data_IF_662341234683
#
_entry.id   IF_662341234683
#
_cell.length_a   1.000
_cell.length_b   1.000
_cell.length_c   1.000
_cell.angle_alpha   90.00
_cell.angle_beta   90.00
_cell.angle_gamma   90.00
#
_symmetry.space_group_name_H-M   'P 1'
#
loop_
_entity.id
_entity.type
_entity.pdbx_description
1 polymer ?
#
# COMPACT_ATOMS: atom_id res chain seq x y z
N UNK A 1 -29.18 15.14 -1.00
CA UNK A 1 -28.10 16.27 -1.10
C UNK A 1 -26.73 15.37 -0.74
N UNK A 2 -25.56 15.28 -1.67
CA UNK A 2 -24.67 15.29 -2.00
C UNK A 2 -23.68 14.38 -0.71
N UNK A 3 -24.13 12.81 -0.54
CA UNK A 3 -23.30 11.93 0.07
C UNK A 3 -22.05 11.07 0.19
N UNK A 4 -22.55 10.92 -1.38
CA UNK A 4 -22.01 9.61 -2.10
C UNK A 4 -20.56 10.20 -3.06
N UNK A 5 -20.41 11.49 -2.87
CA UNK A 5 -18.56 12.14 -3.68
C UNK A 5 -18.21 12.18 -2.20
N UNK A 6 -18.09 11.46 -0.58
CA UNK A 6 -17.11 11.05 0.26
C UNK A 6 -16.16 9.94 0.10
N UNK A 7 -16.38 9.23 -1.07
CA UNK A 7 -15.35 7.84 -0.57
C UNK A 7 -14.75 7.78 -1.47
N UNK A 8 -14.50 8.76 -2.69
CA UNK A 8 -13.11 8.70 -3.89
C UNK A 8 -12.43 9.24 -2.77
N UNK A 9 -11.53 8.19 -2.20
CA UNK A 9 -9.68 8.47 -1.94
C UNK A 9 -9.28 8.90 -3.39
N UNK A 10 -9.48 10.18 -3.72
CA UNK A 10 -8.99 10.09 -5.05
C UNK A 10 -7.56 10.46 -4.31
N UNK A 11 -6.21 9.27 -4.09
CA UNK A 11 -5.22 9.39 -4.43
C UNK A 11 -4.56 10.40 -5.60
N UNK A 12 -4.33 11.54 -5.35
CA UNK A 12 -3.44 12.69 -5.97
C UNK A 12 -2.27 11.66 -6.80
N UNK A 13 -2.69 10.88 -8.16
CA UNK A 13 -1.65 10.31 -8.76
C UNK A 13 -0.42 11.53 -9.01
N UNK A 14 0.39 11.73 -8.07
CA UNK A 14 1.78 12.51 -8.94
C UNK A 14 1.95 11.29 -9.98
N UNK A 15 2.79 12.78 -10.31
CA UNK A 15 3.27 11.85 -11.86
C UNK A 15 4.59 10.52 -11.61
N UNK A 16 4.90 10.47 -10.14
CA UNK A 16 5.94 9.43 -9.85
C UNK A 16 4.46 8.23 -9.79
N UNK A 17 4.13 7.86 -9.02
CA UNK A 17 2.44 7.16 -8.92
C UNK A 17 1.93 6.75 -10.27
N UNK A 18 1.74 7.78 -11.11
CA UNK A 18 1.55 7.52 -11.98
C UNK A 18 2.52 6.72 -13.03
N UNK A 19 3.33 6.61 -13.26
CA UNK A 19 4.58 6.18 -13.82
C UNK A 19 4.47 4.78 -13.24
N UNK A 20 4.55 4.36 -11.87
CA UNK A 20 4.59 3.20 -11.20
C UNK A 20 3.25 2.71 -11.75
N UNK A 21 2.13 3.19 -12.42
CA UNK A 21 0.72 2.61 -12.37
C UNK A 21 1.02 1.52 -13.79
N UNK A 22 1.95 2.05 -14.48
CA UNK A 22 2.38 2.13 -16.12
C UNK A 22 2.97 1.06 -15.90
N UNK A 23 3.97 1.20 -15.16
CA UNK A 23 4.91 -0.30 -15.21
C UNK A 23 3.88 -1.83 -14.55
N UNK A 24 3.22 -1.34 -13.71
CA UNK A 24 2.53 -2.62 -13.07
C UNK A 24 1.57 -3.26 -13.98
N UNK A 25 1.36 -2.90 -15.10
CA UNK A 25 0.09 -3.35 -16.20
C UNK A 25 0.35 -4.77 -16.22
N UNK A 26 -0.16 -5.57 -16.36
CA UNK A 26 0.00 -7.54 -17.07
C UNK A 26 -1.55 -7.18 -17.57
N UNK A 27 -0.75 -7.92 -18.44
CA UNK A 27 -3.09 -8.14 -19.63
C UNK A 27 -2.83 -9.56 -19.28
N UNK A 28 -4.01 -9.68 -18.58
CA UNK A 28 -4.31 -11.27 -18.58
C UNK A 28 -5.76 -11.56 -19.31
N UNK A 29 -6.03 -12.72 -19.69
CA UNK A 29 -6.70 -12.94 -21.05
C UNK A 29 -7.90 -11.18 -21.44
N UNK A 30 -6.53 -10.42 -22.08
CA UNK A 30 -6.99 -9.01 -22.38
C UNK A 30 -7.62 -8.44 -21.33
N UNK A 31 -7.39 -8.38 -20.09
CA UNK A 31 -8.23 -7.39 -18.91
C UNK A 31 -6.55 -7.47 -18.97
N UNK A 32 -6.34 -6.04 -18.25
CA UNK A 32 -4.95 -5.03 -17.78
C UNK A 32 -5.53 -5.08 -16.04
N UNK A 33 -4.57 -6.18 -15.76
CA UNK A 33 -4.60 -6.23 -14.09
C UNK A 33 -3.44 -5.40 -13.68
N UNK A 34 -3.29 -4.95 -12.42
CA UNK A 34 -2.32 -4.51 -11.71
C UNK A 34 -2.04 -5.67 -10.55
N UNK A 35 -0.06 -6.15 -10.66
CA UNK A 35 0.34 -6.93 -10.14
C UNK A 35 -0.01 -6.05 -8.68
N UNK A 36 -0.07 -7.43 -7.87
CA UNK A 36 -0.26 -7.11 -6.01
C UNK A 36 0.85 -6.55 -5.45
N UNK A 37 1.90 -6.43 -6.29
CA UNK A 37 3.24 -5.94 -6.03
C UNK A 37 3.18 -4.07 -6.34
N UNK A 38 2.64 -3.88 -7.54
CA UNK A 38 2.18 -2.42 -7.61
C UNK A 38 1.27 -1.95 -6.77
N UNK A 39 0.46 -2.53 -6.03
CA UNK A 39 -0.65 -2.34 -5.83
C UNK A 39 -0.49 -1.96 -4.15
N UNK A 40 0.35 -2.67 -3.77
CA UNK A 40 0.98 -2.23 -2.15
C UNK A 40 1.62 -1.26 -1.99
N UNK A 41 1.84 -0.05 -3.09
CA UNK A 41 2.30 1.07 -2.79
C UNK A 41 1.21 2.62 -2.60
N UNK A 42 0.38 1.86 -3.77
CA UNK A 42 -0.80 2.75 -3.50
C UNK A 42 -1.37 2.65 -2.14
N UNK A 43 -1.93 1.55 -1.72
CA UNK A 43 -2.13 1.11 -0.26
C UNK A 43 -1.88 1.40 0.46
N UNK A 44 -0.46 1.54 0.47
CA UNK A 44 0.22 2.24 1.94
C UNK A 44 0.50 3.50 1.84
N UNK A 45 0.18 3.88 0.39
CA UNK A 45 0.10 5.89 0.56
C UNK A 45 -1.02 6.06 0.88
N UNK A 46 -2.76 5.58 0.66
CA UNK A 46 -4.17 5.99 0.67
C UNK A 46 -3.83 5.58 2.26
N UNK A 47 -3.21 4.38 3.56
CA UNK A 47 -3.44 4.73 4.67
C UNK A 47 -2.51 5.95 5.48
N UNK A 48 -0.99 6.27 4.81
CA UNK A 48 -0.62 7.13 5.52
C UNK A 48 -0.91 8.57 5.17
N UNK A 49 -1.33 9.10 4.59
CA UNK A 49 -2.33 10.04 3.96
C UNK A 49 -3.99 10.13 5.02
N UNK A 50 -4.30 9.11 5.40
CA UNK A 50 -5.54 9.07 6.08
C UNK A 50 -5.49 9.04 7.68
N UNK A 51 -4.38 9.12 7.94
CA UNK A 51 -3.51 8.63 9.44
C UNK A 51 -3.21 9.87 9.57
N UNK A 52 -2.17 10.52 8.63
CA UNK A 52 -2.27 12.08 8.99
C UNK A 52 -3.21 12.80 8.98
N UNK A 53 -4.19 12.92 8.09
CA UNK A 53 -5.54 13.35 8.21
C UNK A 53 -6.31 13.33 9.08
N UNK A 54 -6.41 12.08 10.01
CA UNK A 54 -6.86 11.85 11.57
C UNK A 54 -6.16 12.27 12.63
N UNK A 55 -4.79 12.65 12.06
CA UNK A 55 -3.96 13.18 13.30
C UNK A 55 -3.87 14.86 13.16
N UNK A 56 -4.80 15.42 11.95
CA UNK A 56 -4.77 16.62 11.71
C UNK A 56 -6.02 17.01 12.67
N UNK A 57 -6.80 16.13 12.84
CA UNK A 57 -7.93 16.51 13.30
C UNK A 57 -9.30 16.64 12.52
N UNK A 58 -8.77 15.73 11.25
CA UNK A 58 -10.23 15.98 10.21
C UNK A 58 -10.94 14.38 10.92
N UNK A 59 -12.48 14.79 10.25
CA UNK A 59 -12.79 13.96 9.99
C UNK A 59 -12.87 12.88 9.17
N UNK A 60 -12.05 11.64 9.68
CA UNK A 60 -11.59 10.46 8.56
C UNK A 60 -12.63 8.95 9.31
N UNK A 61 -13.08 8.41 8.46
CA UNK A 61 -13.37 6.96 8.98
C UNK A 61 -12.36 5.83 8.94
N UNK A 62 -11.97 5.48 10.35
CA UNK A 62 -11.09 4.89 10.69
C UNK A 62 -11.56 2.91 10.11
N UNK A 63 -12.51 2.76 9.84
CA UNK A 63 -12.94 1.57 8.88
C UNK A 63 -11.61 1.56 7.51
N UNK A 64 -11.75 2.92 7.21
CA UNK A 64 -11.02 2.98 5.78
C UNK A 64 -9.64 2.41 6.02
N UNK A 65 -9.24 3.48 7.17
CA UNK A 65 -7.35 3.78 7.38
C UNK A 65 -7.29 2.18 7.91
N UNK A 66 -8.43 1.59 8.88
CA UNK A 66 -7.63 -0.13 9.02
C UNK A 66 -7.63 -1.03 7.65
N UNK A 67 -8.55 -0.69 7.01
CA UNK A 67 -8.91 -1.32 5.66
C UNK A 67 -7.32 -1.36 4.99
N UNK A 68 -7.25 -0.09 4.52
CA UNK A 68 -5.86 -0.01 3.72
C UNK A 68 -4.89 -0.40 4.08
N UNK A 69 -4.01 -0.35 5.77
CA UNK A 69 -3.44 -0.99 6.39
C UNK A 69 -3.35 -2.61 5.86
N UNK A 70 -4.35 -3.03 6.25
CA UNK A 70 -4.45 -4.64 5.97
C UNK A 70 -4.72 -5.12 4.66
N UNK A 71 -4.90 -4.47 3.77
CA UNK A 71 -4.80 -4.54 2.49
C UNK A 71 -3.38 -5.08 2.18
N UNK A 72 -2.16 -4.16 2.58
CA UNK A 72 -1.35 -4.22 2.00
C UNK A 72 -0.69 -5.22 2.73
N UNK A 73 -0.51 -5.90 3.83
CA UNK A 73 -0.69 -7.13 4.75
C UNK A 73 -1.22 -7.90 3.68
N UNK A 74 -2.56 -8.28 3.28
CA UNK A 74 -2.78 -9.26 2.71
C UNK A 74 -2.38 -9.26 0.74
N UNK A 75 -2.07 -8.21 -0.13
CA UNK A 75 -1.13 -8.19 -0.71
C UNK A 75 -0.01 -9.29 -0.93
N UNK A 76 0.80 -9.13 0.48
CA UNK A 76 2.07 -9.83 0.60
C UNK A 76 2.29 -10.99 0.47
N UNK A 77 0.73 -11.66 0.66
CA UNK A 77 0.62 -13.68 0.30
C UNK A 77 0.60 -13.50 -1.28
N UNK A 78 0.72 -12.78 -2.03
CA UNK A 78 0.44 -12.59 -3.28
C UNK A 78 1.96 -12.29 -4.02
N UNK A 79 2.80 -12.16 -3.66
CA UNK A 79 3.71 -11.99 -4.21
C UNK A 79 4.97 -12.93 -4.01
N UNK A 80 5.84 -13.10 -5.09
CA UNK A 80 7.16 -13.79 -4.67
C UNK A 80 8.26 -12.79 -3.09
N UNK A 81 8.46 -13.28 -2.34
CA UNK A 81 9.18 -13.08 -1.67
C UNK A 81 10.84 -12.09 -1.70
N UNK A 82 11.24 -12.98 -3.11
CA UNK A 82 12.55 -12.55 -3.61
C UNK A 82 12.11 -11.60 -4.64
N UNK A 83 10.93 -10.70 -5.15
CA UNK A 83 10.82 -10.31 -6.05
C UNK A 83 11.33 -8.82 -5.72
N UNK A 84 11.94 -8.44 -6.93
CA UNK A 84 12.40 -6.93 -7.17
C UNK A 84 11.58 -5.79 -7.86
N UNK A 85 11.31 -4.98 -7.82
CA UNK A 85 10.40 -3.66 -8.24
C UNK A 85 11.18 -2.62 -8.16
N UNK A 86 11.41 -2.17 -9.42
CA UNK A 86 12.29 -0.51 -9.53
C UNK A 86 10.70 0.47 -9.43
N UNK A 87 10.99 1.09 -8.42
CA UNK A 87 10.28 2.45 -8.16
C UNK A 87 10.50 3.60 -8.30
N UNK A 88 10.25 4.54 -8.92
CA UNK A 88 10.36 6.28 -9.04
C UNK A 88 10.51 6.16 -7.70
N UNK A 89 11.80 7.28 -7.18
CA UNK A 89 11.86 8.09 -5.72
C UNK A 89 11.11 8.38 -5.10
N UNK A 90 9.75 9.52 -5.46
CA UNK A 90 8.79 9.46 -4.43
C UNK A 90 7.81 7.95 -3.77
N UNK A 91 7.56 7.04 -4.58
CA UNK A 91 6.97 5.84 -4.35
C UNK A 91 7.93 4.90 -3.09
N UNK A 92 9.13 4.69 -3.70
CA UNK A 92 10.38 4.20 -2.79
C UNK A 92 10.21 5.28 -1.61
N UNK A 93 10.06 6.27 -1.53
CA UNK A 93 10.55 6.90 0.22
C UNK A 93 9.00 6.86 0.50
N UNK A 94 8.09 6.79 -0.18
CA UNK A 94 6.63 6.73 0.78
C UNK A 94 6.60 4.77 1.11
N UNK A 95 7.08 4.06 0.93
CA UNK A 95 7.12 2.47 0.90
C UNK A 95 8.00 2.74 2.12
N UNK A 96 9.57 3.50 2.20
CA UNK A 96 10.21 2.97 2.85
C UNK A 96 9.26 3.83 4.69
N UNK A 97 9.19 5.37 4.24
CA UNK A 97 7.88 5.97 5.44
C UNK A 97 6.76 4.88 6.19
N UNK A 98 5.90 4.21 4.95
CA UNK A 98 5.00 3.07 5.48
C UNK A 98 5.68 2.00 6.25
N UNK A 99 6.65 1.45 5.86
CA UNK A 99 7.78 0.27 6.67
C UNK A 99 7.80 0.94 8.26
N UNK A 100 8.28 2.16 8.07
CA UNK A 100 8.84 2.99 9.40
C UNK A 100 7.93 2.90 10.47
N UNK A 101 6.78 3.55 9.60
CA UNK A 101 5.40 3.72 10.59
C UNK A 101 4.81 2.73 11.24
N UNK A 102 4.62 1.75 10.15
CA UNK A 102 4.39 0.57 10.83
C UNK A 102 5.07 -0.33 12.11
N UNK A 103 6.26 -0.19 12.53
CA UNK A 103 6.83 -0.66 13.39
C UNK A 103 6.15 -0.38 14.63
N UNK A 104 5.58 0.58 14.46
CA UNK A 104 4.76 1.26 16.01
C UNK A 104 3.13 0.64 15.94
N UNK A 105 2.63 0.39 14.93
CA UNK A 105 1.11 -0.17 14.72
C UNK A 105 1.36 -1.73 14.98
N UNK A 106 -0.46 -1.79 15.56
CA UNK A 106 -0.67 -2.90 15.85
C UNK A 106 -1.71 -3.90 14.68
N UNK A 107 -1.18 -4.58 14.34
CA UNK A 107 -1.72 -5.46 12.97
C UNK A 107 -1.88 -7.08 13.20
N UNK A 108 -3.02 -7.35 13.79
CA UNK A 108 -3.69 -8.89 13.80
C UNK A 108 -3.25 -9.87 12.33
N UNK A 109 -1.72 -10.43 12.16
CA UNK A 109 -1.53 -10.89 11.25
C UNK A 109 -2.09 -12.17 10.93
N UNK A 110 -2.55 -12.83 12.34
CA UNK A 110 -3.06 -14.25 11.98
C UNK A 110 -4.81 -13.90 11.65
N UNK A 111 -5.19 -12.67 11.92
CA UNK A 111 -6.59 -12.46 11.77
C UNK A 111 -6.72 -11.62 9.87
N UNK A 112 -5.81 -11.69 9.33
CA UNK A 112 -5.64 -11.37 8.12
C UNK A 112 -5.26 -12.17 6.69
N UNK A 113 -5.20 -13.62 8.01
CA UNK A 113 -4.93 -15.06 6.72
C UNK A 113 -3.22 -15.67 6.68
N UNK A 114 -2.23 -14.47 6.59
CA UNK A 114 -1.63 -14.42 6.68
C UNK A 114 -0.71 -15.71 7.74
N UNK A 115 0.10 -16.92 6.85
CA UNK A 115 0.07 -17.80 7.98
C UNK A 115 1.49 -17.86 7.77
N UNK A 116 2.31 -18.07 8.99
CA UNK A 116 3.54 -18.37 9.26
C UNK A 116 4.73 -17.52 9.14
N UNK A 117 3.83 -15.97 8.86
CA UNK A 117 5.10 -14.90 8.54
C UNK A 117 4.56 -13.93 9.71
N UNK A 118 5.22 -13.14 10.32
CA UNK A 118 5.73 -12.06 11.60
C UNK A 118 5.15 -10.88 10.72
N UNK A 119 4.99 -9.89 11.57
CA UNK A 119 4.82 -8.56 11.01
C UNK A 119 6.45 -8.02 10.69
N UNK A 120 7.08 -8.36 11.74
CA UNK A 120 8.00 -7.44 11.33
C UNK A 120 9.05 -8.31 10.29
N UNK A 121 8.58 -9.71 9.87
CA UNK A 121 9.42 -10.27 9.03
C UNK A 121 8.73 -9.88 7.41
N UNK A 122 7.46 -9.35 7.15
CA UNK A 122 6.67 -8.83 6.15
C UNK A 122 7.34 -6.92 6.09
N UNK A 123 7.55 -6.61 7.20
CA UNK A 123 8.22 -5.35 7.22
C UNK A 123 9.70 -5.39 5.97
N UNK A 124 10.32 -6.09 6.73
CA UNK A 124 12.11 -6.43 5.99
C UNK A 124 11.65 -6.88 4.91
N UNK A 125 10.42 -7.57 4.76
CA UNK A 125 10.64 -7.81 3.05
C UNK A 125 9.70 -7.18 1.86
N UNK A 126 8.86 -6.11 2.61
CA UNK A 126 8.63 -4.93 2.04
C UNK A 126 9.78 -3.52 1.81
N UNK A 127 10.61 -3.84 2.53
CA UNK A 127 12.02 -2.69 2.78
C UNK A 127 12.95 -3.05 1.42
N UNK A 128 12.64 -4.23 1.48
CA UNK A 128 13.98 -4.96 0.37
C UNK A 128 13.17 -5.36 -1.02
N UNK A 129 11.74 -5.21 -0.90
CA UNK A 129 11.18 -5.62 -2.16
C UNK A 129 11.59 -4.26 -3.43
N UNK A 130 11.58 -3.11 -3.06
CA UNK A 130 11.32 -2.35 -4.00
C UNK A 130 12.87 -1.68 -3.82
N UNK A 131 13.45 -1.08 -4.75
CA UNK A 131 14.52 -0.41 -5.30
C UNK A 131 14.50 1.04 -5.77
N UNK A 132 15.10 1.90 -5.66
CA UNK A 132 14.97 3.19 -6.65
C UNK A 132 16.18 3.31 -7.75
N UNK A 133 15.18 3.79 -9.00
CA UNK A 133 16.00 4.29 -10.30
C UNK A 133 17.47 5.25 -9.87
#
# INVERSE_FOLDING_TARGET
MDDDISSLSAILLDNDYYEFLKQGKVVVDGVTILDAAYLIPFKAKAWMDLADRKAAGEHVDSKNIKKHKNDVFRLTELIDPTAKIVAPKGVYADIQEFVQRMKNENVDIKQLGVVGRTKEKILEELKVMYETV
#
